data_IF_653551494774
#
_entry.id   IF_653551494774
#
_cell.length_a   1.000
_cell.length_b   1.000
_cell.length_c   1.000
_cell.angle_alpha   90.00
_cell.angle_beta   90.00
_cell.angle_gamma   90.00
#
_symmetry.space_group_name_H-M   'P 1'
#
loop_
_entity.id
_entity.type
_entity.pdbx_description
1 polymer ?
#
# COMPACT_ATOMS: atom_id res chain seq x y z
N UNK A 1 -17.22 13.78 10.90
CA UNK A 1 -16.92 13.31 9.58
C UNK A 1 -16.93 11.86 9.05
N UNK A 2 -17.05 10.80 7.94
CA UNK A 2 -16.97 9.82 7.87
C UNK A 2 -15.86 9.31 7.87
N UNK A 3 -15.82 8.05 8.21
CA UNK A 3 -14.26 7.42 8.12
C UNK A 3 -13.14 7.25 7.34
N UNK A 4 -12.27 7.86 7.31
CA UNK A 4 -11.05 7.96 5.73
C UNK A 4 -11.09 6.33 5.56
N UNK A 5 -11.32 5.17 6.13
CA UNK A 5 -11.90 4.29 5.49
C UNK A 5 -13.13 3.47 5.68
N UNK A 6 -13.94 3.50 4.14
CA UNK A 6 -15.44 2.98 4.48
C UNK A 6 -15.27 1.54 5.29
N UNK A 7 -16.13 1.55 5.91
CA UNK A 7 -16.67 0.49 7.01
C UNK A 7 -16.69 -0.90 6.15
N UNK A 8 -17.47 -0.93 4.80
CA UNK A 8 -17.42 -2.18 4.37
C UNK A 8 -16.26 -2.84 3.88
N UNK A 9 -15.35 -2.09 3.76
CA UNK A 9 -13.76 -2.70 3.15
C UNK A 9 -12.60 -2.52 4.53
N UNK A 10 -13.29 -2.39 5.13
CA UNK A 10 -12.62 -2.46 6.88
C UNK A 10 -11.69 -3.72 6.85
N UNK A 11 -12.15 -4.55 7.04
CA UNK A 11 -11.78 -5.86 7.17
C UNK A 11 -11.27 -6.81 5.98
N UNK A 12 -11.66 -6.12 5.00
CA UNK A 12 -10.72 -6.29 4.01
C UNK A 12 -9.24 -5.89 3.86
N UNK A 13 -9.24 -4.31 4.05
CA UNK A 13 -8.18 -3.93 3.99
C UNK A 13 -7.11 -4.48 5.29
N UNK A 14 -8.01 -4.38 6.53
CA UNK A 14 -7.04 -5.09 7.48
C UNK A 14 -6.41 -5.93 7.27
N UNK A 15 -7.36 -7.16 6.79
CA UNK A 15 -6.92 -8.58 6.09
C UNK A 15 -5.70 -8.36 4.79
N UNK A 16 -5.47 -7.85 4.04
CA UNK A 16 -4.75 -7.28 3.22
C UNK A 16 -2.99 -6.39 3.91
N UNK A 17 -3.02 -6.32 5.29
CA UNK A 17 -2.14 -5.58 5.85
C UNK A 17 -1.72 -6.09 7.62
N UNK A 18 -2.62 -7.80 7.15
CA UNK A 18 -2.22 -8.47 8.51
C UNK A 18 -1.19 -8.79 8.38
N UNK A 19 -0.78 -9.16 9.64
CA UNK A 19 0.88 -9.46 10.02
C UNK A 19 0.44 -11.22 9.66
N UNK A 20 -0.40 -11.89 10.24
CA UNK A 20 -0.37 -13.43 10.17
C UNK A 20 -0.20 -13.88 8.42
N UNK A 21 0.00 -13.32 7.34
CA UNK A 21 0.02 -13.43 6.40
C UNK A 21 1.39 -13.13 5.90
N UNK A 22 2.60 -13.26 6.23
CA UNK A 22 4.02 -12.72 5.53
C UNK A 22 4.09 -12.85 4.41
N UNK A 23 4.64 -11.64 3.57
CA UNK A 23 4.74 -11.35 2.46
C UNK A 23 3.62 -11.40 1.56
N UNK A 24 2.18 -11.17 2.14
CA UNK A 24 1.00 -11.03 1.50
C UNK A 24 1.07 -10.22 0.79
N UNK A 25 0.51 -10.66 -0.77
CA UNK A 25 -0.04 -9.15 -1.73
C UNK A 25 -1.09 -9.38 -2.26
N UNK A 26 -1.75 -7.79 -2.58
CA UNK A 26 -3.01 -7.47 -2.66
C UNK A 26 -2.54 -6.45 -3.95
N UNK A 27 -3.49 -7.22 -5.15
CA UNK A 27 -3.63 -6.76 -6.56
C UNK A 27 -4.75 -5.80 -6.60
N UNK A 28 -5.22 -4.00 -6.94
CA UNK A 28 -6.18 -3.02 -7.30
C UNK A 28 -6.20 -3.43 -8.61
N UNK A 29 -7.00 -3.54 -9.50
CA UNK A 29 -7.24 -3.50 -10.77
C UNK A 29 -8.50 -2.33 -10.91
N UNK A 30 -8.54 -1.72 -11.98
CA UNK A 30 -9.10 -0.32 -12.28
C UNK A 30 -9.11 -0.30 -13.47
N UNK A 31 -9.93 1.06 -14.25
CA UNK A 31 -10.49 1.48 -15.50
C UNK A 31 -10.22 2.35 -15.77
N UNK A 32 -9.82 3.40 -16.91
CA UNK A 32 -9.85 4.27 -17.38
C UNK A 32 -10.85 5.25 -16.49
N UNK A 33 -12.12 4.65 -16.34
CA UNK A 33 -13.08 5.48 -15.82
C UNK A 33 -13.51 5.55 -14.42
N UNK A 34 -12.90 4.57 -13.45
CA UNK A 34 -13.10 3.93 -12.13
C UNK A 34 -11.42 4.07 -11.56
N UNK A 35 -10.92 5.12 -11.85
CA UNK A 35 -9.47 5.08 -11.13
C UNK A 35 -9.11 4.96 -9.54
N UNK A 36 -8.04 3.62 -9.38
CA UNK A 36 -7.68 3.25 -7.98
C UNK A 36 -7.17 4.30 -6.99
N UNK A 37 -6.42 5.47 -7.18
CA UNK A 37 -5.68 6.69 -6.46
C UNK A 37 -6.79 6.63 -4.63
N UNK A 38 -8.09 6.09 -5.02
CA UNK A 38 -8.72 6.87 -3.79
C UNK A 38 -8.51 5.56 -2.90
N UNK A 39 -8.93 4.41 -3.24
CA UNK A 39 -8.50 3.01 -2.42
C UNK A 39 -7.26 2.86 -2.18
N UNK A 40 -5.93 3.21 -3.10
CA UNK A 40 -4.72 3.25 -2.64
C UNK A 40 -4.34 4.18 -1.55
N UNK A 41 -4.74 5.30 -1.02
CA UNK A 41 -5.14 5.97 -0.18
C UNK A 41 -5.59 5.58 1.04
N UNK A 42 -6.63 4.68 1.11
CA UNK A 42 -7.11 4.26 2.03
C UNK A 42 -6.35 3.10 2.72
N UNK A 43 -5.52 2.28 1.98
CA UNK A 43 -4.60 1.48 1.99
C UNK A 43 -3.23 2.04 2.66
N UNK A 44 -2.78 3.09 2.57
CA UNK A 44 -1.53 4.01 3.02
C UNK A 44 -2.56 4.30 4.60
N UNK A 45 -3.43 4.91 4.18
CA UNK A 45 -3.71 5.54 5.78
C UNK A 45 -3.71 4.29 6.67
N UNK A 46 -4.96 3.58 6.09
CA UNK A 46 -5.27 2.09 7.58
C UNK A 46 -3.48 1.73 7.44
N UNK A 47 -2.23 1.41 6.77
CA UNK A 47 -0.94 1.15 6.86
C UNK A 47 -0.23 1.72 8.15
N UNK A 48 -0.38 3.01 8.34
CA UNK A 48 -0.23 4.44 8.65
C UNK A 48 -0.70 4.44 10.27
N UNK A 49 -1.83 4.42 10.43
CA UNK A 49 -2.81 4.93 11.40
C UNK A 49 -3.69 3.80 11.80
N UNK A 50 -4.20 2.54 11.10
CA UNK A 50 -5.19 1.42 11.73
C UNK A 50 -6.51 2.10 10.89
N UNK A 51 -7.22 0.91 11.02
CA UNK A 51 -8.43 0.96 9.85
C UNK A 51 -9.57 1.46 11.10
N UNK A 52 -9.20 1.26 12.28
CA UNK A 52 -10.24 2.07 13.30
C UNK A 52 -9.96 3.87 13.40
N UNK A 53 -11.27 4.02 13.08
CA UNK A 53 -11.68 5.58 13.32
C UNK A 53 -11.42 6.12 14.87
N UNK A 54 -10.33 5.87 15.39
CA UNK A 54 -10.53 6.41 16.98
C UNK A 54 -10.22 7.93 16.84
N UNK A 55 -11.10 8.88 15.99
CA UNK A 55 -10.69 10.48 16.31
C UNK A 55 -12.06 10.96 17.57
N UNK A 56 -12.90 9.79 18.25
CA UNK A 56 -13.67 10.02 18.84
C UNK A 56 -13.27 9.61 20.36
N UNK A 57 -12.46 9.01 21.03
CA UNK A 57 -12.77 8.42 22.03
C UNK A 57 -11.04 8.85 23.23
N UNK A 58 -10.69 10.38 22.81
CA UNK A 58 -9.89 10.90 23.72
C UNK A 58 -10.22 12.05 24.92
N UNK A 59 -11.57 11.58 25.12
CA UNK A 59 -12.49 12.66 26.22
C UNK A 59 -13.09 11.50 27.38
N UNK A 60 -12.41 11.09 28.59
CA UNK A 60 -13.33 10.57 29.62
C UNK A 60 -13.59 9.15 29.76
N UNK A 61 -12.65 8.60 29.62
CA UNK A 61 -13.42 6.98 30.55
C UNK A 61 -11.69 6.48 31.43
N UNK A 62 -11.80 6.74 32.85
CA UNK A 62 -11.17 5.45 33.76
C UNK A 62 -12.02 5.16 33.48
N UNK A 63 -11.84 3.40 33.17
CA UNK A 63 -12.29 1.81 33.41
C UNK A 63 -11.09 0.95 33.10
N UNK A 64 -10.32 0.55 34.11
CA UNK A 64 -9.88 -0.96 34.17
C UNK A 64 -10.21 -1.98 33.66
N UNK A 65 -9.06 -2.50 32.38
CA UNK A 65 -9.24 -3.45 32.19
C UNK A 65 -10.28 -4.08 31.27
N UNK A 66 -9.52 -3.68 29.95
CA UNK A 66 -9.05 -5.16 28.60
C UNK A 66 -7.56 -4.72 28.13
N UNK A 67 -7.19 -5.42 27.84
CA UNK A 67 -5.89 -5.37 27.43
C UNK A 67 -6.29 -5.14 25.61
N UNK A 68 -6.00 -3.40 25.60
CA UNK A 68 -5.96 -3.50 23.72
C UNK A 68 -5.05 -3.82 23.32
N UNK A 69 -5.24 -4.77 22.52
CA UNK A 69 -4.21 -6.01 21.65
C UNK A 69 -4.46 -5.21 20.55
N UNK A 70 -4.29 -4.08 20.04
CA UNK A 70 -4.15 -3.85 18.68
C UNK A 70 -2.97 -2.46 18.83
N UNK A 71 -2.07 -2.43 19.49
CA UNK A 71 -1.30 -1.15 18.91
C UNK A 71 -0.87 -1.89 17.26
N UNK A 72 -1.64 -1.60 16.22
CA UNK A 72 -0.71 -2.11 15.08
C UNK A 72 0.10 -0.83 14.64
N UNK A 73 1.32 -1.52 14.91
CA UNK A 73 2.57 -0.86 14.57
C UNK A 73 2.40 -0.41 13.22
N UNK A 74 2.63 1.25 13.38
CA UNK A 74 2.52 1.95 12.07
C UNK A 74 3.47 1.27 10.87
N UNK A 75 3.03 0.87 9.80
CA UNK A 75 4.35 0.52 8.87
C UNK A 75 4.53 1.98 8.28
N UNK A 76 5.87 1.31 7.88
CA UNK A 76 6.54 2.34 7.07
C UNK A 76 6.11 2.19 5.43
N UNK A 77 5.97 3.35 5.10
CA UNK A 77 5.46 2.70 3.40
C UNK A 77 6.62 3.35 2.06
N UNK A 78 6.54 1.96 1.33
CA UNK A 78 7.44 2.51 -0.03
C UNK A 78 6.58 3.08 -0.95
N UNK A 79 6.56 4.07 -1.45
CA UNK A 79 5.33 3.96 -2.72
C UNK A 79 5.60 4.58 -3.75
N UNK A 80 6.05 3.70 -4.82
CA UNK A 80 6.16 3.90 -6.47
C UNK A 80 5.17 4.20 -7.14
N UNK A 81 5.36 5.61 -8.53
CA UNK A 81 4.39 5.54 -8.95
C UNK A 81 4.65 5.89 -10.32
N UNK A 82 4.15 5.25 -11.08
CA UNK A 82 4.88 5.28 -12.88
C UNK A 82 4.09 5.52 -13.95
N UNK A 83 2.36 6.15 -13.05
CA UNK A 83 1.43 6.17 -14.21
C UNK A 83 1.07 7.63 -13.29
N UNK A 84 1.02 8.31 -12.10
CA UNK A 84 0.90 9.50 -11.65
C UNK A 84 1.63 10.21 -10.80
N UNK A 85 1.51 11.83 -11.57
CA UNK A 85 2.41 12.87 -10.71
C UNK A 85 2.08 12.73 -8.96
N UNK A 86 3.10 13.20 -7.97
CA UNK A 86 2.95 13.14 -6.55
C UNK A 86 2.33 13.92 -6.37
N UNK A 87 1.97 15.33 -6.54
CA UNK A 87 0.92 16.16 -6.87
C UNK A 87 -0.55 15.83 -6.71
N UNK A 88 -0.96 15.01 -7.63
CA UNK A 88 -1.94 14.52 -7.33
C UNK A 88 -2.44 13.13 -6.45
N UNK A 89 -1.18 12.54 -5.65
CA UNK A 89 -1.52 12.10 -4.54
C UNK A 89 -1.49 12.80 -3.31
N UNK A 90 -0.23 13.99 -3.52
CA UNK A 90 -0.62 15.19 -2.09
C UNK A 90 -2.08 15.85 -2.21
N UNK A 91 -2.59 15.78 -3.17
CA UNK A 91 -4.28 16.95 -3.16
C UNK A 91 -5.11 15.92 -2.86
N UNK A 92 -5.20 14.44 -3.27
CA UNK A 92 -5.96 13.62 -2.75
C UNK A 92 -5.96 13.01 -1.11
N UNK A 93 -4.45 12.74 -1.15
CA UNK A 93 -4.62 12.36 0.61
C UNK A 93 -5.26 13.63 1.46
N UNK A 94 -4.78 14.81 1.43
CA UNK A 94 -5.23 16.31 2.21
C UNK A 94 -6.59 15.67 2.28
N UNK A 95 -7.31 15.49 1.19
CA UNK A 95 -9.12 15.14 1.09
C UNK A 95 -9.52 14.26 2.37
N UNK A 96 -8.87 13.26 2.52
CA UNK A 96 -8.43 12.10 3.93
C UNK A 96 -8.07 12.14 4.92
N UNK A 97 -7.28 13.43 5.31
CA UNK A 97 -6.37 13.74 6.35
C UNK A 97 -4.91 13.10 6.34
N UNK A 98 -4.58 12.72 5.10
CA UNK A 98 -3.17 11.84 4.90
C UNK A 98 -2.53 12.89 4.62
N UNK A 99 -1.66 13.86 5.01
CA UNK A 99 -0.39 14.54 4.74
C UNK A 99 0.79 14.25 4.76
N UNK A 100 1.19 13.78 2.67
CA UNK A 100 1.99 13.23 2.62
C UNK A 100 3.20 14.46 2.53
N UNK A 101 3.16 15.09 2.63
CA UNK A 101 4.63 16.19 2.55
C UNK A 101 5.10 16.16 3.95
N UNK A 102 4.15 15.95 4.63
CA UNK A 102 4.37 15.68 6.34
C UNK A 102 4.97 14.10 6.15
N UNK A 103 4.44 13.33 5.95
CA UNK A 103 4.76 11.72 5.88
C UNK A 103 6.03 11.25 5.53
N UNK A 104 6.51 12.59 4.22
CA UNK A 104 7.69 12.74 3.61
C UNK A 104 9.04 13.20 4.51
N UNK A 105 8.60 13.99 4.32
CA UNK A 105 9.73 14.73 5.90
C UNK A 105 9.82 13.92 6.73
N UNK A 106 9.01 13.34 7.31
CA UNK A 106 9.10 12.23 8.45
C UNK A 106 9.43 10.86 8.33
N UNK A 107 9.88 10.68 6.56
CA UNK A 107 10.42 9.57 6.52
C UNK A 107 9.25 8.32 6.96
N UNK A 108 8.30 8.82 7.07
CA UNK A 108 6.84 7.47 7.41
C UNK A 108 7.08 7.57 5.33
N UNK A 109 6.58 8.06 5.01
CA UNK A 109 6.88 7.81 3.90
C UNK A 109 8.41 7.73 3.14
N UNK A 110 8.52 6.92 1.43
CA UNK A 110 9.35 7.05 0.62
C UNK A 110 8.82 6.88 -0.56
N UNK A 111 8.64 8.16 -1.19
CA UNK A 111 7.84 8.12 -2.82
C UNK A 111 8.95 8.37 -3.59
N UNK A 112 8.85 7.04 -4.88
CA UNK A 112 9.46 6.84 -5.97
C UNK A 112 8.66 7.78 -7.31
N UNK A 113 9.24 8.69 -7.64
CA UNK A 113 8.63 9.43 -9.11
C UNK A 113 8.83 9.00 -10.16
N UNK A 114 8.00 7.94 -11.18
CA UNK A 114 8.34 6.97 -12.14
C UNK A 114 7.51 8.36 -13.09
N UNK A 115 7.38 9.40 -13.01
CA UNK A 115 6.93 10.19 -14.35
C UNK A 115 8.11 11.07 -14.48
N UNK A 116 8.36 11.57 -13.41
CA UNK A 116 9.94 12.72 -13.83
C UNK A 116 11.08 12.45 -14.37
N UNK A 117 11.60 11.18 -14.87
CA UNK A 117 12.52 10.27 -14.90
C UNK A 117 13.51 11.34 -15.91
N UNK A 118 15.09 10.94 -15.68
CA UNK A 118 15.48 11.71 -16.60
C UNK A 118 16.39 13.21 -16.80
N UNK A 119 15.09 14.01 -15.65
CA UNK A 119 15.23 15.41 -15.72
C UNK A 119 16.53 15.36 -14.24
N UNK A 120 17.84 16.01 -14.62
CA UNK A 120 18.70 16.11 -13.90
C UNK A 120 18.22 17.17 -12.82
N UNK A 121 18.40 17.03 -11.98
CA UNK A 121 18.31 18.37 -10.68
C UNK A 121 19.11 19.73 -11.68
N UNK A 122 18.53 20.28 -12.26
CA UNK A 122 19.01 21.49 -13.19
C UNK A 122 19.71 22.80 -12.36
N UNK A 123 21.12 22.68 -11.43
CA UNK A 123 21.85 23.66 -10.70
C UNK A 123 21.09 24.90 -11.06
N UNK A 124 20.50 25.55 -10.16
CA UNK A 124 19.50 26.97 -10.82
C UNK A 124 20.99 27.63 -10.86
N UNK A 125 21.27 27.87 -12.69
CA UNK A 125 21.72 29.24 -13.15
C UNK A 125 20.56 30.12 -13.50
N UNK A 126 20.69 31.38 -12.73
CA UNK A 126 19.88 32.49 -13.13
C UNK A 126 20.21 32.94 -14.75
N UNK A 127 18.93 32.96 -15.54
CA UNK A 127 19.07 33.37 -16.92
C UNK A 127 17.37 32.65 -17.09
N UNK A 128 17.00 33.94 -17.34
CA UNK A 128 15.21 34.24 -17.89
C UNK A 128 14.94 33.21 -18.94
N UNK A 129 13.67 33.04 -18.62
CA UNK A 129 13.06 32.43 -19.90
C UNK A 129 11.58 31.16 -19.61
N UNK A 130 10.51 31.44 -18.87
CA UNK A 130 9.64 31.35 -19.64
C UNK A 130 9.28 29.67 -19.57
N UNK A 131 8.86 29.47 -18.22
CA UNK A 131 7.54 28.52 -18.33
C UNK A 131 7.55 26.87 -18.52
N UNK A 132 8.29 26.48 -17.39
CA UNK A 132 7.45 25.35 -16.74
C UNK A 132 8.64 25.02 -15.70
N UNK A 133 8.02 26.03 -14.44
CA UNK A 133 9.18 25.89 -13.02
C UNK A 133 8.64 24.38 -12.31
N UNK A 134 9.32 23.51 -12.66
CA UNK A 134 8.95 22.16 -11.50
C UNK A 134 9.40 23.11 -10.09
N UNK A 135 8.28 22.78 -9.56
CA UNK A 135 7.97 23.47 -8.17
C UNK A 135 9.00 22.80 -6.84
N UNK A 136 10.30 23.75 -6.23
CA UNK A 136 11.37 23.25 -5.53
C UNK A 136 10.41 23.37 -4.03
N UNK A 137 8.97 23.26 -4.01
CA UNK A 137 8.53 23.17 -2.71
C UNK A 137 8.30 21.66 -2.17
N UNK A 138 8.15 20.73 -2.92
CA UNK A 138 7.97 19.61 -2.90
C UNK A 138 9.08 18.68 -2.14
N UNK A 139 8.62 17.82 -1.10
CA UNK A 139 10.01 17.70 0.06
C UNK A 139 10.88 16.22 -1.03
N UNK A 140 11.54 15.50 -0.19
CA UNK A 140 12.68 14.68 -0.73
C UNK A 140 11.85 13.44 -1.50
N UNK A 141 11.31 13.70 -2.50
CA UNK A 141 11.57 12.40 -3.21
C UNK A 141 12.85 11.53 -4.16
N UNK A 142 12.60 10.64 -4.44
CA UNK A 142 13.43 9.69 -4.78
C UNK A 142 12.84 9.70 -6.50
N UNK A 143 13.83 10.10 -7.61
CA UNK A 143 13.51 9.61 -8.64
C UNK A 143 14.07 9.06 -9.60
N UNK A 144 13.14 8.13 -10.56
CA UNK A 144 13.67 7.00 -11.49
C UNK A 144 15.04 7.95 -12.46
N UNK A 145 16.01 7.24 -12.73
CA UNK A 145 17.01 7.35 -13.59
C UNK A 145 16.39 7.18 -15.09
N UNK A 146 15.77 5.96 -15.24
CA UNK A 146 14.90 5.39 -16.56
C UNK A 146 13.99 4.48 -15.63
N UNK A 147 12.85 4.07 -16.65
CA UNK A 147 11.56 3.17 -16.23
C UNK A 147 12.02 1.88 -16.93
N UNK A 148 13.69 1.48 -17.23
CA UNK A 148 14.58 -0.08 -16.81
C UNK A 148 13.46 -0.73 -15.27
N UNK A 149 13.86 -1.36 -15.59
CA UNK A 149 13.13 -2.39 -14.39
C UNK A 149 15.17 -2.75 -13.25
N UNK A 150 15.66 -2.67 -13.74
CA UNK A 150 16.83 -2.65 -13.02
C UNK A 150 17.14 -1.01 -12.12
N UNK A 151 16.84 -0.13 -13.03
CA UNK A 151 16.59 1.05 -12.34
C UNK A 151 15.44 1.24 -11.05
N UNK A 152 14.61 0.79 -11.68
CA UNK A 152 13.17 0.39 -10.41
C UNK A 152 13.43 -0.24 -9.16
N UNK A 153 14.12 -1.43 -9.28
CA UNK A 153 15.04 -2.49 -8.38
C UNK A 153 15.84 -1.75 -7.93
N UNK A 154 16.92 -0.86 -8.05
CA UNK A 154 17.87 -0.37 -7.50
C UNK A 154 17.60 1.10 -6.54
N UNK A 155 16.67 1.91 -6.86
CA UNK A 155 16.08 2.86 -6.02
C UNK A 155 14.90 2.83 -5.33
N UNK A 156 14.52 1.17 -5.61
CA UNK A 156 13.39 0.76 -4.76
C UNK A 156 13.93 -0.10 -3.50
N UNK A 157 15.16 -0.81 -3.44
CA UNK A 157 16.30 -1.09 -3.01
C UNK A 157 16.63 -0.10 -1.98
N UNK A 158 17.32 0.67 -2.67
CA UNK A 158 18.20 2.36 -1.87
C UNK A 158 16.64 2.37 -0.52
N UNK A 159 15.32 2.92 -1.26
CA UNK A 159 14.31 3.08 -0.44
C UNK A 159 14.33 2.47 0.50
N UNK A 160 13.91 1.00 0.76
CA UNK A 160 13.94 0.28 1.77
C UNK A 160 15.42 -0.04 3.00
N UNK A 161 15.94 0.06 2.33
CA UNK A 161 17.66 0.52 2.83
C UNK A 161 17.42 2.17 4.11
N UNK A 162 17.01 2.90 3.03
CA UNK A 162 16.87 4.16 3.96
C UNK A 162 16.07 4.31 5.19
N UNK A 163 14.73 3.53 5.17
CA UNK A 163 13.76 3.19 6.03
C UNK A 163 14.20 2.30 7.21
N UNK A 164 15.62 1.83 7.00
CA UNK A 164 15.86 0.44 8.02
C UNK A 164 17.34 1.49 8.65
N UNK A 165 18.06 2.45 8.21
CA UNK A 165 18.85 3.16 9.03
C UNK A 165 18.75 4.13 9.93
N UNK A 166 17.16 3.85 10.55
CA UNK A 166 16.85 4.78 11.92
C UNK A 166 17.03 4.71 13.08
N UNK A 167 18.69 4.46 12.88
CA UNK A 167 19.33 4.44 14.37
C UNK A 167 19.26 6.02 14.66
N UNK A 168 18.47 5.93 15.69
CA UNK A 168 18.70 7.67 16.23
C UNK A 168 19.71 8.41 16.70
N UNK A 169 19.74 9.36 16.46
CA UNK A 169 20.90 10.33 16.75
C UNK A 169 21.53 10.06 18.39
N UNK A 170 21.97 9.32 18.61
CA UNK A 170 22.37 9.08 19.96
C UNK A 170 23.21 10.81 20.39
N UNK A 171 22.65 12.51 21.58
CA UNK A 171 23.34 13.05 21.55
C UNK A 171 24.69 12.94 22.39
N UNK A 172 25.88 13.88 21.69
CA UNK A 172 26.89 13.28 22.47
C UNK A 172 26.46 14.59 23.22
N UNK A 173 26.76 14.27 24.19
CA UNK A 173 26.35 15.21 26.21
C UNK A 173 27.86 15.08 26.14
N UNK A 174 28.63 16.18 26.38
CA UNK A 174 30.03 16.12 26.79
C UNK A 174 30.02 15.58 27.83
N UNK A 175 30.64 14.74 28.44
CA UNK A 175 31.82 14.88 29.73
C UNK A 175 30.69 15.76 30.75
N UNK A 176 30.42 15.62 31.67
CA UNK A 176 30.44 16.52 32.81
C UNK A 176 30.67 15.09 34.50
N UNK A 177 32.23 14.91 34.42
CA UNK A 177 33.17 14.06 35.66
C UNK A 177 33.00 15.36 37.00
N UNK A 178 32.01 14.63 37.61
CA UNK A 178 32.06 14.81 39.02
C UNK A 178 32.08 13.60 39.86
N UNK A 179 33.58 13.36 40.73
CA UNK A 179 33.98 12.09 41.39
C UNK A 179 32.68 12.37 42.74
N UNK A 180 32.48 11.17 42.98
CA UNK A 180 32.42 10.65 44.72
C UNK A 180 32.59 9.20 44.57
N UNK A 181 33.26 8.72 45.58
CA UNK A 181 33.60 7.08 45.86
C UNK A 181 32.79 6.50 47.18
N UNK A 182 32.71 5.46 47.25
CA UNK A 182 32.15 4.30 47.40
C UNK A 182 31.47 3.67 48.63
N UNK A 183 30.26 2.89 48.54
CA UNK A 183 30.11 2.04 49.00
C UNK A 183 28.54 0.92 48.74
N UNK A 184 28.39 -0.48 48.86
CA UNK A 184 27.99 -1.22 48.09
C UNK A 184 26.81 -1.57 48.62
N UNK A 185 25.65 -1.94 47.32
CA UNK A 185 24.80 -2.65 47.51
C UNK A 185 24.55 -3.52 46.50
N UNK A 186 24.05 -5.19 46.71
CA UNK A 186 23.87 -5.99 45.96
C UNK A 186 23.26 -5.92 44.96
N UNK A 187 22.84 -7.24 43.81
CA UNK A 187 22.40 -7.12 42.86
C UNK A 187 21.00 -7.13 42.48
N UNK A 188 19.74 -6.72 41.54
CA UNK A 188 18.55 -7.09 41.00
C UNK A 188 18.70 -7.64 39.69
N UNK A 189 18.79 -8.86 40.17
CA UNK A 189 18.59 -9.80 39.00
C UNK A 189 17.13 -9.99 37.92
N UNK A 190 17.09 -9.21 37.35
CA UNK A 190 15.92 -8.91 36.07
C UNK A 190 16.28 -8.27 35.00
N UNK A 191 17.33 -9.20 33.99
CA UNK A 191 17.25 -8.93 32.19
C UNK A 191 16.00 -8.76 32.11
N UNK A 192 15.58 -7.39 32.38
CA UNK A 192 13.93 -7.59 31.40
C UNK A 192 14.83 -7.35 29.99
N UNK A 193 14.30 -8.36 29.13
CA UNK A 193 14.39 -8.72 27.72
C UNK A 193 15.44 -7.25 26.99
N UNK A 194 16.02 -7.77 26.00
CA UNK A 194 16.78 -6.31 25.28
C UNK A 194 15.69 -6.48 23.79
N UNK A 195 14.05 -6.21 24.10
CA UNK A 195 13.34 -6.23 23.24
C UNK A 195 14.92 -5.94 21.69
N UNK A 196 14.76 -6.98 20.95
CA UNK A 196 15.53 -6.55 19.61
C UNK A 196 14.71 -6.26 18.79
N UNK A 197 14.79 -4.63 18.54
CA UNK A 197 14.07 -3.94 17.61
C UNK A 197 13.57 -4.86 16.62
N UNK A 198 12.90 -5.48 16.27
CA UNK A 198 12.44 -6.14 14.59
C UNK A 198 12.48 -5.08 13.85
N UNK A 199 13.07 -4.62 13.00
CA UNK A 199 12.99 -4.14 11.85
C UNK A 199 11.62 -3.87 11.14
N UNK A 200 10.39 -3.40 11.22
CA UNK A 200 9.57 -3.74 10.62
C UNK A 200 9.24 -3.78 9.37
N UNK A 201 9.23 -4.70 8.69
CA UNK A 201 9.14 -4.29 6.95
C UNK A 201 8.45 -3.76 6.43
N UNK A 202 8.25 -2.73 5.85
CA UNK A 202 7.50 -1.59 4.98
C UNK A 202 6.33 -2.34 4.27
N UNK A 203 5.29 -1.79 4.21
CA UNK A 203 4.45 -1.53 2.91
C UNK A 203 5.07 -0.96 1.70
N UNK A 204 4.70 -1.86 0.57
CA UNK A 204 5.61 -1.59 -0.76
C UNK A 204 4.04 -1.33 -1.52
N UNK A 205 3.55 0.08 -2.07
CA UNK A 205 2.76 0.41 -3.20
C UNK A 205 3.52 0.09 -4.34
N UNK A 206 3.05 -0.44 -5.56
CA UNK A 206 3.48 0.59 -6.93
C UNK A 206 2.19 0.44 -7.96
N UNK A 207 2.89 1.76 -8.31
CA UNK A 207 0.92 2.41 -8.86
C UNK A 207 1.29 2.06 -10.41
N UNK A 208 0.84 1.60 -11.35
CA UNK A 208 0.71 1.24 -12.60
C UNK A 208 1.60 0.41 -13.04
N UNK A 209 1.97 -0.90 -12.30
CA UNK A 209 3.18 -1.86 -12.89
C UNK A 209 2.83 -2.62 -14.46
N UNK A 210 1.78 -2.54 -14.96
CA UNK A 210 0.98 -2.28 -16.35
C UNK A 210 2.43 -1.83 -16.95
N UNK A 211 1.69 -0.23 -16.92
CA UNK A 211 2.85 0.96 -17.46
C UNK A 211 3.88 0.56 -17.45
N UNK A 212 4.70 0.20 -16.65
CA UNK A 212 6.40 -0.06 -16.61
C UNK A 212 6.69 -1.41 -17.25
N UNK A 213 5.40 -2.50 -17.48
CA UNK A 213 5.84 -3.27 -18.28
C UNK A 213 5.61 -3.28 -19.68
N UNK A 214 4.80 -2.30 -19.80
CA UNK A 214 4.28 -2.15 -21.45
C UNK A 214 5.49 -0.56 -22.21
N UNK A 215 6.29 -0.24 -21.13
CA UNK A 215 7.53 0.86 -21.62
C UNK A 215 8.62 -0.12 -21.97
N UNK A 216 8.80 -1.50 -21.63
CA UNK A 216 9.59 -2.53 -21.71
C UNK A 216 9.51 -3.91 -22.76
N UNK A 217 8.88 -3.32 -24.17
CA UNK A 217 8.30 -4.68 -24.89
C UNK A 217 9.53 -5.80 -25.00
N UNK A 218 10.61 -5.51 -25.08
CA UNK A 218 11.60 -6.68 -25.08
C UNK A 218 11.70 -7.46 -23.50
N UNK A 219 10.61 -7.01 -22.38
CA UNK A 219 11.32 -7.88 -20.97
C UNK A 219 10.26 -9.08 -20.88
N UNK A 220 10.43 -10.01 -20.61
CA UNK A 220 9.60 -11.09 -20.32
C UNK A 220 9.06 -10.69 -19.30
N UNK A 221 7.79 -10.77 -19.16
CA UNK A 221 7.01 -10.90 -17.93
C UNK A 221 7.26 -11.64 -16.76
N UNK A 222 7.91 -12.72 -17.04
CA UNK A 222 8.37 -13.54 -15.83
C UNK A 222 9.72 -12.91 -15.32
N UNK A 223 10.36 -11.90 -16.20
CA UNK A 223 11.15 -10.85 -15.21
C UNK A 223 10.29 -10.15 -13.78
N UNK A 224 9.48 -9.44 -14.40
CA UNK A 224 8.19 -8.53 -13.67
C UNK A 224 7.74 -8.97 -12.60
N UNK A 225 7.70 -10.91 -12.78
CA UNK A 225 7.12 -11.63 -11.52
C UNK A 225 8.24 -11.88 -10.54
N UNK A 226 9.22 -12.12 -11.18
CA UNK A 226 10.46 -12.26 -9.73
C UNK A 226 10.67 -11.52 -9.64
N UNK A 227 10.57 -9.95 -10.31
CA UNK A 227 10.89 -8.33 -9.72
C UNK A 227 9.72 -8.23 -8.41
N UNK A 228 8.83 -8.66 -8.28
CA UNK A 228 7.51 -8.35 -7.35
C UNK A 228 7.62 -9.58 -6.49
N UNK A 229 8.12 -10.80 -6.78
CA UNK A 229 8.06 -11.57 -5.95
C UNK A 229 9.45 -11.74 -4.96
N UNK A 230 10.67 -10.51 -5.48
CA UNK A 230 11.52 -10.21 -4.49
C UNK A 230 10.47 -9.49 -3.83
N UNK A 231 10.30 -8.26 -4.25
CA UNK A 231 9.99 -6.85 -3.41
C UNK A 231 8.61 -7.73 -2.16
N UNK A 232 8.08 -9.03 -2.73
CA UNK A 232 7.06 -9.19 -1.70
C UNK A 232 8.15 -9.65 -0.59
N UNK A 233 9.03 -10.55 -0.71
CA UNK A 233 10.10 -11.17 0.40
C UNK A 233 10.68 -9.76 1.56
N UNK A 234 10.69 -8.62 0.44
CA UNK A 234 11.55 -7.43 1.53
C UNK A 234 10.54 -6.51 2.27
N UNK A 235 9.34 -6.89 1.66
CA UNK A 235 7.99 -6.35 2.67
C UNK A 235 7.01 -6.70 3.50
N UNK A 236 6.39 -6.15 4.48
CA UNK A 236 5.17 -6.71 5.18
C UNK A 236 3.96 -7.31 4.03
N UNK A 237 3.46 -6.05 3.29
CA UNK A 237 2.75 -6.21 2.04
C UNK A 237 3.20 -5.73 1.57
N UNK A 238 2.50 -6.13 0.05
CA UNK A 238 2.56 -5.65 -1.13
C UNK A 238 1.72 -4.86 -2.12
N UNK A 239 0.90 -3.93 -2.55
CA UNK A 239 0.15 -3.77 -3.09
C UNK A 239 0.47 -3.38 -4.30
N UNK A 240 0.36 -3.69 -5.66
CA UNK A 240 -0.13 -3.41 -6.96
C UNK A 240 -1.16 -3.19 -7.52
N UNK A 241 -0.98 -1.98 -8.21
CA UNK A 241 -2.11 -1.80 -8.90
C UNK A 241 -2.08 -1.69 -10.65
N UNK A 242 -2.82 -2.08 -11.14
CA UNK A 242 -3.18 -2.27 -13.00
C UNK A 242 -4.20 -1.83 -13.39
N UNK A 243 -3.96 -1.63 -14.88
CA UNK A 243 -5.24 -2.06 -15.65
C UNK A 243 -6.08 -2.70 -15.70
N UNK A 244 -7.66 -3.27 -15.64
CA UNK A 244 -7.89 -4.01 -16.13
C UNK A 244 -8.94 -4.07 -17.45
N UNK A 245 -8.80 -3.51 -18.43
CA UNK A 245 -9.62 -2.95 -19.69
C UNK A 245 -9.84 -4.36 -19.93
N UNK A 246 -11.52 -4.56 -20.14
CA UNK A 246 -11.67 -5.63 -21.41
C UNK A 246 -11.25 -6.18 -22.71
N UNK A 247 -11.32 -5.11 -23.02
CA UNK A 247 -10.55 -5.43 -24.38
C UNK A 247 -9.01 -5.97 -24.31
N UNK A 248 -7.86 -5.81 -23.48
CA UNK A 248 -7.01 -6.45 -23.18
C UNK A 248 -6.50 -7.57 -22.45
N UNK A 249 -7.69 -7.95 -21.60
CA UNK A 249 -8.06 -8.82 -21.89
C UNK A 249 -8.71 -10.12 -22.15
N UNK A 250 -9.50 -9.66 -23.46
CA UNK A 250 -10.15 -10.63 -24.10
C UNK A 250 -8.76 -11.27 -25.27
N UNK A 251 -8.00 -11.47 -25.06
CA UNK A 251 -6.91 -11.75 -25.35
C UNK A 251 -6.74 -13.63 -24.85
N UNK A 252 -6.63 -13.53 -23.72
CA UNK A 252 -6.88 -15.12 -22.75
C UNK A 252 -7.99 -15.54 -23.27
N UNK A 253 -9.40 -14.82 -23.63
CA UNK A 253 -10.13 -16.19 -23.92
C UNK A 253 -10.47 -15.96 -25.99
N UNK A 254 -9.51 -15.66 -26.40
CA UNK A 254 -9.36 -16.00 -28.16
C UNK A 254 -8.53 -17.02 -28.16
N UNK A 255 -9.28 -18.01 -28.88
CA UNK A 255 -8.76 -19.49 -29.76
C UNK A 255 -7.62 -18.88 -30.86
N UNK A 256 -7.75 -17.71 -31.16
CA UNK A 256 -6.74 -17.11 -32.36
C UNK A 256 -6.00 -16.50 -31.74
N UNK A 257 -4.79 -16.80 -32.20
CA UNK A 257 -3.58 -16.06 -31.84
C UNK A 257 -3.43 -14.60 -32.28
N UNK A 258 -4.90 -14.01 -32.77
CA UNK A 258 -5.01 -12.31 -32.70
C UNK A 258 -4.26 -10.99 -31.90
N UNK A 259 -3.65 -11.57 -30.81
CA UNK A 259 -3.09 -10.19 -30.19
C UNK A 259 -2.12 -9.89 -30.44
N UNK A 260 -1.87 -8.36 -30.05
CA UNK A 260 -0.20 -8.40 -30.33
C UNK A 260 0.53 -8.58 -29.08
N UNK A 261 1.72 -8.38 -29.07
CA UNK A 261 2.76 -9.02 -27.79
C UNK A 261 2.07 -8.49 -26.74
N UNK A 262 2.04 -6.61 -27.01
CA UNK A 262 1.27 -6.21 -25.64
C UNK A 262 0.75 -6.58 -25.05
N UNK A 263 -0.92 -6.64 -25.60
CA UNK A 263 -1.97 -7.12 -25.07
C UNK A 263 -1.58 -8.92 -24.40
N UNK A 264 -1.48 -10.04 -25.58
CA UNK A 264 -0.79 -11.08 -24.26
C UNK A 264 0.33 -10.48 -23.05
N UNK A 265 0.83 -9.94 -23.66
CA UNK A 265 1.80 -9.63 -22.11
C UNK A 265 1.38 -8.99 -20.70
N UNK A 266 0.32 -8.20 -21.20
CA UNK A 266 -0.63 -7.32 -20.07
C UNK A 266 -1.77 -8.60 -19.86
N UNK A 267 -2.34 -9.21 -20.25
CA UNK A 267 -3.55 -10.40 -19.80
C UNK A 267 -2.74 -11.13 -19.38
N UNK A 268 -1.28 -11.91 -19.28
CA UNK A 268 -0.68 -12.46 -18.55
C UNK A 268 -0.21 -11.94 -17.35
N UNK A 269 0.70 -10.67 -17.47
CA UNK A 269 0.63 -9.81 -16.21
C UNK A 269 -0.19 -9.80 -15.31
N UNK A 270 -1.59 -9.16 -16.00
CA UNK A 270 -2.80 -9.09 -14.56
C UNK A 270 -3.33 -10.61 -14.09
N UNK A 271 -3.21 -11.63 -14.90
CA UNK A 271 -3.93 -12.88 -14.39
C UNK A 271 -2.86 -13.60 -13.41
N UNK A 272 -1.49 -13.42 -13.80
CA UNK A 272 -0.64 -13.60 -13.15
C UNK A 272 -0.62 -12.89 -11.55
N UNK A 273 -0.56 -11.70 -11.60
CA UNK A 273 -0.71 -11.27 -10.42
C UNK A 273 -1.88 -11.33 -9.85
N UNK A 274 -2.93 -11.57 -10.22
CA UNK A 274 -4.44 -12.39 -9.63
C UNK A 274 -4.30 -13.31 -9.12
N UNK A 275 -3.64 -14.48 -9.59
CA UNK A 275 -3.27 -15.85 -8.71
C UNK A 275 -1.87 -15.57 -7.55
N UNK A 276 -1.45 -14.85 -7.87
CA UNK A 276 -0.01 -14.48 -6.60
C UNK A 276 -0.53 -13.68 -5.92
N UNK A 277 -1.79 -12.98 -5.87
CA UNK A 277 -2.54 -12.36 -4.73
C UNK A 277 -3.61 -12.49 -3.72
N UNK A 278 -3.28 -12.49 -2.83
CA UNK A 278 -4.32 -12.69 -1.71
C UNK A 278 -5.70 -12.10 -1.46
N UNK A 279 -5.50 -11.26 -1.84
CA UNK A 279 -6.82 -10.47 -2.81
C UNK A 279 -6.76 -9.64 -3.51
N UNK A 280 -7.68 -9.32 -4.36
CA UNK A 280 -8.19 -9.06 -5.95
C UNK A 280 -9.15 -7.70 -5.53
N UNK A 281 -8.94 -6.72 -5.78
CA UNK A 281 -9.89 -5.44 -5.54
C UNK A 281 -10.28 -5.06 -7.09
N UNK A 282 -11.34 -5.10 -7.58
CA UNK A 282 -11.51 -4.70 -8.97
C UNK A 282 -12.66 -3.68 -8.82
N UNK A 283 -11.73 -2.67 -9.07
CA UNK A 283 -12.93 -1.71 -9.55
C UNK A 283 -13.49 -1.40 -10.82
N UNK A 284 -14.69 -1.19 -10.78
CA UNK A 284 -15.70 -1.07 -12.62
C UNK A 284 -16.36 -0.13 -12.32
N UNK A 285 -17.20 0.08 -14.18
CA UNK A 285 -17.98 0.73 -14.26
C UNK A 285 -19.44 0.14 -13.35
N UNK A 286 -20.42 1.20 -13.84
CA UNK A 286 -21.78 0.12 -13.87
C UNK A 286 -21.73 0.10 -15.18
N UNK A 287 -22.66 -2.00 -15.54
CA UNK A 287 -22.67 -2.21 -16.26
C UNK A 287 -23.56 -0.99 -17.90
N UNK A 288 -24.84 -0.49 -16.57
CA UNK A 288 -25.04 0.77 -17.29
C UNK A 288 -24.69 1.95 -17.60
N UNK A 289 -23.49 2.14 -17.57
CA UNK A 289 -22.37 3.31 -17.82
C UNK A 289 -22.20 4.49 -16.68
N UNK A 290 -22.77 5.49 -16.45
CA UNK A 290 -22.68 6.43 -15.42
C UNK A 290 -24.19 7.02 -14.65
N UNK A 291 -23.93 6.82 -13.37
CA UNK A 291 -24.90 7.72 -12.77
C UNK A 291 -24.39 8.71 -11.09
N UNK A 292 -25.02 10.05 -11.00
CA UNK A 292 -25.14 11.06 -10.72
C UNK A 292 -24.92 10.61 -9.16
N UNK A 293 -25.37 9.46 -8.54
CA UNK A 293 -25.18 8.99 -7.00
C UNK A 293 -24.25 7.98 -6.90
N UNK A 294 -23.71 7.10 -8.32
CA UNK A 294 -22.87 6.01 -8.15
C UNK A 294 -21.63 6.37 -9.28
N UNK A 295 -20.55 6.09 -8.40
CA UNK A 295 -19.21 6.07 -9.48
C UNK A 295 -18.80 5.32 -9.95
N UNK A 296 -19.16 3.47 -9.53
CA UNK A 296 -18.51 2.80 -10.16
C UNK A 296 -19.32 1.15 -8.75
N UNK A 297 -18.40 0.27 -9.28
CA UNK A 297 -18.54 -0.67 -8.23
C UNK A 297 -17.26 -1.05 -7.70
N UNK A 298 -17.03 -2.13 -6.18
CA UNK A 298 -15.91 -2.47 -5.89
C UNK A 298 -16.10 -3.35 -5.76
N UNK A 299 -15.04 -5.11 -6.25
CA UNK A 299 -15.57 -6.22 -5.61
C UNK A 299 -14.49 -6.76 -5.14
N UNK A 300 -14.19 -7.20 -3.87
CA UNK A 300 -12.80 -7.54 -3.43
C UNK A 300 -13.23 -9.19 -3.03
N UNK A 301 -12.17 -9.84 -3.74
CA UNK A 301 -12.22 -11.32 -3.59
C UNK A 301 -11.21 -12.18 -3.73
N UNK A 302 -10.91 -13.41 -3.03
CA UNK A 302 -9.99 -14.15 -2.95
C UNK A 302 -9.02 -14.41 -4.02
N UNK A 303 -7.56 -14.02 -4.04
CA UNK A 303 -6.84 -14.17 -5.42
C UNK A 303 -6.18 -16.09 -5.31
N UNK A 304 -5.45 -16.61 -6.30
CA UNK A 304 -4.74 -17.73 -6.01
C UNK A 304 -3.94 -17.40 -5.00
N UNK A 305 -3.12 -16.79 -4.53
CA UNK A 305 -2.39 -16.50 -3.42
C UNK A 305 -2.96 -16.63 -2.17
N UNK A 306 -4.48 -16.60 -1.68
CA UNK A 306 -5.31 -16.63 -0.95
C UNK A 306 -4.93 -18.20 -0.04
N UNK A 307 -3.99 -18.64 0.88
CA UNK A 307 -3.80 -19.80 2.10
C UNK A 307 -4.94 -19.32 2.66
N UNK A 308 -6.09 -19.99 2.90
CA UNK A 308 -7.19 -20.18 3.72
C UNK A 308 -6.39 -21.25 5.17
N UNK A 309 -7.14 -20.96 5.95
CA UNK A 309 -7.36 -22.12 7.35
C UNK A 309 -7.63 -23.26 7.07
N UNK A 310 -6.73 -24.43 6.19
CA UNK A 310 -7.24 -25.14 5.24
C UNK A 310 -7.87 -26.30 6.78
N UNK A 311 -7.23 -25.92 8.04
CA UNK A 311 -7.51 -27.15 9.21
C UNK A 311 -8.95 -27.33 9.18
N UNK A 312 -9.92 -26.05 9.33
CA UNK A 312 -11.46 -26.66 9.43
C UNK A 312 -12.41 -27.51 8.51
N UNK A 313 -11.82 -28.06 7.35
CA UNK A 313 -12.60 -28.72 6.24
C UNK A 313 -12.55 -30.00 6.68
N UNK A 314 -11.50 -30.53 7.61
CA UNK A 314 -11.67 -32.05 8.60
C UNK A 314 -13.01 -31.77 9.81
N UNK A 315 -13.00 -30.62 10.01
CA UNK A 315 -14.56 -30.78 11.39
C UNK A 315 -15.98 -30.31 10.14
N UNK A 316 -15.93 -30.91 9.26
CA UNK A 316 -17.29 -31.29 8.32
C UNK A 316 -18.19 -32.38 9.72
N UNK A 317 -18.18 -31.80 10.79
CA UNK A 317 -19.62 -32.75 11.50
C UNK A 317 -19.75 -32.38 12.79
N UNK A 318 -21.43 -31.26 12.66
CA UNK A 318 -21.53 -30.87 13.90
C UNK A 318 -20.91 -29.78 14.87
N UNK A 319 -22.17 -29.46 15.10
CA UNK A 319 -22.76 -28.12 16.37
C UNK A 319 -21.92 -26.73 16.11
N UNK A 320 -22.86 -25.67 16.17
CA UNK A 320 -22.37 -24.22 16.68
C UNK A 320 -21.39 -23.41 16.42
N UNK A 321 -21.50 -22.69 14.98
CA UNK A 321 -20.85 -21.36 15.08
C UNK A 321 -20.45 -20.89 16.06
N UNK A 322 -20.19 -21.04 17.23
CA UNK A 322 -19.50 -20.19 18.40
C UNK A 322 -18.31 -19.18 18.37
N UNK A 323 -18.65 -17.88 17.91
CA UNK A 323 -17.36 -17.09 18.11
C UNK A 323 -16.11 -17.26 18.03
N UNK A 324 -15.45 -17.74 16.95
CA UNK A 324 -13.92 -18.27 16.79
C UNK A 324 -13.58 -17.39 15.69
N UNK A 325 -12.88 -16.45 16.34
CA UNK A 325 -11.20 -15.97 15.86
C UNK A 325 -10.96 -16.40 13.87
N UNK A 326 -11.97 -16.38 13.17
CA UNK A 326 -10.86 -16.60 12.33
C UNK A 326 -11.74 -16.10 10.70
N UNK A 327 -11.29 -14.89 10.60
CA UNK A 327 -11.49 -13.75 9.55
C UNK A 327 -11.01 -14.62 8.00
N UNK A 328 -12.36 -15.43 8.02
CA UNK A 328 -12.32 -15.69 6.95
C UNK A 328 -13.57 -15.16 5.62
N UNK A 329 -13.01 -14.00 5.16
CA UNK A 329 -13.93 -12.86 5.16
C UNK A 329 -14.35 -13.44 3.49
N UNK A 330 -15.66 -13.79 3.18
CA UNK A 330 -16.20 -14.22 1.58
C UNK A 330 -15.77 -12.99 0.57
N UNK A 331 -15.90 -13.24 -0.35
CA UNK A 331 -15.95 -12.72 -1.87
C UNK A 331 -17.43 -11.73 -1.99
N UNK A 332 -17.48 -10.42 -1.61
CA UNK A 332 -17.89 -9.44 -1.22
C UNK A 332 -17.97 -8.45 -2.66
N UNK A 333 -19.50 -7.50 -3.08
CA UNK A 333 -19.00 -6.70 -3.86
C UNK A 333 -20.23 -5.65 -3.27
N UNK A 334 -19.39 -4.33 -3.55
CA UNK A 334 -20.53 -2.79 -3.38
C UNK A 334 -20.30 -1.79 -4.30
N UNK A 335 -21.10 -1.14 -4.65
CA UNK A 335 -21.53 0.14 -4.73
C UNK A 335 -20.48 1.43 -4.34
N UNK A 336 -19.65 2.07 -4.91
CA UNK A 336 -19.33 3.07 -3.69
C UNK A 336 -19.43 4.58 -4.81
N UNK A 337 -19.02 5.46 -4.42
CA UNK A 337 -19.70 7.37 -4.40
C UNK A 337 -18.26 8.15 -4.60
N UNK A 338 -17.79 8.49 -5.08
CA UNK A 338 -16.20 9.65 -4.86
C UNK A 338 -17.22 11.07 -4.96
N UNK A 339 -17.01 11.64 -3.98
CA UNK A 339 -17.28 13.45 -3.86
C UNK A 339 -16.17 13.88 -3.98
N UNK A 340 -16.02 14.87 -4.85
CA UNK A 340 -15.22 15.93 -5.17
C UNK A 340 -14.12 16.23 -4.07
N UNK A 341 -14.79 16.20 -3.03
CA UNK A 341 -14.41 16.69 -1.61
C UNK A 341 -13.38 14.86 -1.33
N UNK A 342 -13.39 14.13 -2.25
CA UNK A 342 -12.24 12.82 -1.49
C UNK A 342 -13.02 12.20 -0.64
N UNK A 343 -14.53 12.67 -0.23
CA UNK A 343 -15.04 11.43 0.15
C UNK A 343 -15.60 10.73 -0.51
N UNK A 344 -15.58 9.46 0.31
CA UNK A 344 -15.90 8.15 -0.71
C UNK A 344 -16.99 7.31 0.68
N UNK A 345 -18.02 6.95 -0.43
CA UNK A 345 -19.54 6.09 0.29
C UNK A 345 -19.51 4.84 -0.39
N UNK A 346 -19.40 4.21 0.76
CA UNK A 346 -19.62 2.61 -0.16
C UNK A 346 -20.18 1.98 0.73
N UNK A 347 -21.57 1.55 -0.21
CA UNK A 347 -22.73 -0.08 0.47
C UNK A 347 -23.19 -1.01 -0.45
N UNK A 348 -24.12 -1.49 0.37
CA UNK A 348 -24.62 -3.14 -0.54
C UNK A 348 -25.60 -2.76 -1.57
N UNK A 349 -25.56 -3.56 -2.43
CA UNK A 349 -27.07 -3.18 -3.22
C UNK A 349 -28.19 -3.42 -2.21
N UNK A 350 -29.21 -2.78 -2.70
CA UNK A 350 -30.18 -2.20 -1.92
C UNK A 350 -30.18 -1.35 -0.61
N UNK A 351 -29.67 -1.06 -0.27
CA UNK A 351 -29.09 -0.15 1.07
C UNK A 351 -29.78 1.73 0.13
#
# INVERSE_FOLDING_TARGET
MPPAVPPPLASYIQSSLSPSSPHGQTLITSVLSTPSPWLVLRIIYAALYGVEDDIGTREGRDAEGLEKTSATSALPVVFASFLRPLTLWVELGKKIGLDIQSLLRSRKIVYVDGLSYGQSPRPSVSGGGSSSAGDPSLSPTTRLKSLALGDVQDVLSSGLKSLSTTTSPSPSISSLSLSRTPAPRLPPTSTLPTQLFETTKPLIILDGIDFLAACQPFLPIISVQAFLSTLRTQSHALVVTCSADAPLLRIAASTNEEGTPLERNHTHLVTAMAHQSRWVFQLRGLDTGSAKDVSGVIRASKGGGYEGNENDEHAASTTQRRSGDGNDLDDAEWLYQLKGDGLVRVWGRGE
#
